data_IF_023627099346
#
_entry.id   IF_023627099346
#
_cell.length_a   1.000
_cell.length_b   1.000
_cell.length_c   1.000
_cell.angle_alpha   90.00
_cell.angle_beta   90.00
_cell.angle_gamma   90.00
#
_symmetry.space_group_name_H-M   'P 1'
#
loop_
_entity.id
_entity.type
_entity.pdbx_description
1 polymer ?
#
# COMPACT_ATOMS: atom_id res chain seq x y z
N UNK A 1 -65.04 -27.05 -2.98
CA UNK A 1 -64.90 -25.78 -1.49
C UNK A 1 -63.49 -26.57 -0.72
N UNK A 2 -63.57 -28.06 -0.31
CA UNK A 2 -62.60 -28.01 1.03
C UNK A 2 -61.25 -28.35 0.63
N UNK A 3 -60.64 -27.90 -0.72
CA UNK A 3 -59.06 -28.61 -1.15
C UNK A 3 -58.76 -27.03 -1.14
N UNK A 4 -59.42 -25.70 -0.97
CA UNK A 4 -58.95 -23.98 -1.29
C UNK A 4 -58.65 -23.78 0.80
N UNK A 5 -59.28 -24.32 1.20
CA UNK A 5 -58.81 -24.28 3.06
C UNK A 5 -57.52 -24.96 3.28
N UNK A 6 -57.27 -26.03 3.32
CA UNK A 6 -56.18 -26.58 2.96
C UNK A 6 -54.30 -25.70 2.76
N UNK A 7 -55.15 -24.84 1.61
CA UNK A 7 -53.39 -24.32 1.55
C UNK A 7 -53.78 -22.89 1.81
N UNK A 8 -54.63 -22.33 2.70
CA UNK A 8 -54.30 -21.00 3.35
C UNK A 8 -53.72 -21.29 4.42
N UNK A 9 -54.04 -22.35 5.62
CA UNK A 9 -53.54 -22.96 6.37
C UNK A 9 -51.92 -22.79 6.84
N UNK A 10 -51.29 -23.61 5.76
CA UNK A 10 -49.97 -23.89 5.04
C UNK A 10 -48.98 -22.59 5.43
N UNK A 11 -49.69 -21.19 4.40
CA UNK A 11 -49.26 -20.19 4.34
C UNK A 11 -49.36 -19.56 5.30
N UNK A 12 -50.24 -19.90 6.28
CA UNK A 12 -50.15 -19.41 7.68
C UNK A 12 -49.00 -19.60 8.65
N UNK A 13 -48.70 -20.88 8.52
CA UNK A 13 -47.75 -21.75 9.14
C UNK A 13 -45.87 -21.16 8.64
N UNK A 14 -45.97 -20.65 7.79
CA UNK A 14 -44.39 -20.39 7.05
C UNK A 14 -44.65 -19.31 7.80
N UNK A 15 -45.39 -17.92 7.92
CA UNK A 15 -45.01 -16.38 8.39
C UNK A 15 -44.90 -16.46 9.90
N UNK A 16 -44.71 -17.58 10.65
CA UNK A 16 -44.64 -17.81 12.10
C UNK A 16 -42.92 -17.62 12.63
N UNK A 17 -41.93 -17.96 11.50
CA UNK A 17 -40.45 -18.59 11.92
C UNK A 17 -39.91 -17.28 11.33
N UNK A 18 -39.96 -16.36 11.22
CA UNK A 18 -39.11 -15.10 11.04
C UNK A 18 -38.39 -14.93 12.35
N UNK A 19 -37.02 -14.86 12.44
CA UNK A 19 -36.36 -14.34 13.61
C UNK A 19 -35.37 -12.75 14.09
N UNK A 20 -36.31 -12.86 14.96
CA UNK A 20 -36.13 -11.43 15.78
C UNK A 20 -35.10 -11.08 15.89
N UNK A 21 -34.58 -10.31 14.84
CA UNK A 21 -33.12 -9.57 15.14
C UNK A 21 -33.00 -8.76 16.25
N UNK A 22 -31.96 -8.91 16.88
CA UNK A 22 -32.05 -8.28 18.11
C UNK A 22 -31.50 -6.97 17.40
N UNK A 23 -32.25 -6.01 17.71
CA UNK A 23 -31.44 -4.66 17.53
C UNK A 23 -30.32 -4.32 18.20
N UNK A 24 -29.19 -4.23 17.93
CA UNK A 24 -27.92 -3.65 18.87
C UNK A 24 -27.96 -2.22 17.99
N UNK A 25 -28.71 -1.48 19.20
CA UNK A 25 -28.13 -0.07 19.48
C UNK A 25 -26.76 -0.30 19.16
N UNK A 26 -25.96 0.75 19.09
CA UNK A 26 -24.75 0.93 19.44
C UNK A 26 -24.70 1.40 21.10
N UNK A 27 -23.85 0.75 21.93
CA UNK A 27 -23.95 1.85 23.29
C UNK A 27 -23.17 3.09 22.95
N UNK A 28 -23.88 3.92 23.53
CA UNK A 28 -23.99 5.64 23.55
C UNK A 28 -22.16 5.49 24.25
N UNK A 29 -21.06 5.59 23.54
CA UNK A 29 -19.69 5.69 24.14
C UNK A 29 -19.92 6.91 24.73
N UNK A 30 -19.73 7.25 25.76
CA UNK A 30 -19.69 8.45 26.79
C UNK A 30 -18.22 9.11 26.24
N UNK A 31 -18.18 10.26 25.40
CA UNK A 31 -17.43 11.16 25.17
C UNK A 31 -16.71 11.83 26.46
N UNK A 32 -15.34 11.68 26.65
CA UNK A 32 -14.57 12.38 27.60
C UNK A 32 -14.78 13.74 27.96
N UNK A 33 -15.29 13.90 28.97
CA UNK A 33 -16.00 15.65 28.96
C UNK A 33 -14.66 16.47 29.26
N UNK A 34 -14.63 17.24 28.16
CA UNK A 34 -13.65 18.70 27.87
C UNK A 34 -13.62 18.94 29.58
N UNK A 35 -12.15 19.00 30.19
CA UNK A 35 -11.68 19.70 31.31
C UNK A 35 -11.58 21.18 31.05
N UNK A 36 -12.46 21.69 32.10
CA UNK A 36 -12.41 23.49 31.60
C UNK A 36 -10.80 24.14 31.67
N UNK A 37 -10.32 24.50 30.51
CA UNK A 37 -9.23 25.38 30.47
C UNK A 37 -9.59 26.63 32.26
N UNK A 38 -7.97 26.21 32.72
CA UNK A 38 -8.22 27.53 33.47
C UNK A 38 -6.98 28.72 32.58
N UNK A 39 -8.14 29.71 32.78
CA UNK A 39 -7.60 31.22 32.03
C UNK A 39 -6.08 31.51 33.36
N UNK A 40 -5.27 31.47 32.75
CA UNK A 40 -3.65 32.20 33.40
C UNK A 40 -4.31 33.56 33.13
N UNK A 41 -4.14 34.60 34.21
CA UNK A 41 -3.79 36.00 33.94
C UNK A 41 -2.54 36.38 34.78
N UNK A 42 -2.30 37.05 34.06
CA UNK A 42 -0.32 38.24 34.27
C UNK A 42 -0.19 39.52 34.23
N UNK A 43 0.40 40.00 34.94
CA UNK A 43 0.22 41.09 34.77
C UNK A 43 1.45 41.35 33.39
N UNK A 44 1.02 42.11 32.43
CA UNK A 44 2.19 42.59 31.47
C UNK A 44 2.64 44.04 31.47
N UNK A 45 3.97 43.72 31.38
CA UNK A 45 4.97 44.87 31.71
C UNK A 45 4.05 45.94 30.95
N UNK A 46 4.12 47.55 31.51
CA UNK A 46 3.74 48.31 30.28
C UNK A 46 4.44 48.94 29.17
N UNK A 47 3.97 48.75 28.27
CA UNK A 47 4.81 49.02 26.81
C UNK A 47 5.30 50.75 27.18
N UNK A 48 6.42 50.64 27.27
CA UNK A 48 6.77 52.39 27.49
C UNK A 48 8.48 52.33 28.27
N UNK A 49 8.73 51.64 29.20
CA UNK A 49 10.05 51.40 30.35
C UNK A 49 10.90 51.37 29.02
N UNK A 50 11.70 52.68 28.63
CA UNK A 50 13.11 52.33 28.02
C UNK A 50 14.02 52.30 29.07
N UNK A 51 14.24 50.18 28.58
CA UNK A 51 15.71 49.87 29.69
C UNK A 51 16.70 50.44 29.51
N UNK A 52 17.47 51.34 29.99
CA UNK A 52 19.08 51.44 30.06
C UNK A 52 19.61 49.75 29.83
N UNK A 53 20.32 49.78 29.16
CA UNK A 53 21.60 48.77 28.36
C UNK A 53 22.33 47.92 30.13
N UNK A 54 21.82 47.58 31.01
CA UNK A 54 22.24 47.28 32.47
C UNK A 54 21.70 45.91 31.82
N UNK A 55 22.43 44.71 31.85
CA UNK A 55 22.30 43.22 32.11
C UNK A 55 21.36 43.03 33.30
N UNK A 56 20.34 42.97 33.61
CA UNK A 56 19.57 42.50 34.52
C UNK A 56 18.98 40.81 34.10
N UNK A 57 19.80 39.90 35.07
CA UNK A 57 19.39 39.02 34.80
C UNK A 57 18.13 38.41 34.54
N UNK A 58 16.97 38.82 34.78
CA UNK A 58 15.39 38.80 34.41
C UNK A 58 15.45 38.70 32.91
N UNK A 59 15.92 40.18 31.84
CA UNK A 59 15.95 39.83 30.85
C UNK A 59 17.02 38.43 30.35
N UNK A 60 18.12 38.25 30.69
CA UNK A 60 18.59 36.68 29.95
C UNK A 60 17.95 35.56 30.78
N UNK A 61 16.97 35.44 31.74
CA UNK A 61 16.68 34.37 31.61
C UNK A 61 15.03 34.77 31.34
N UNK A 62 14.22 35.65 30.71
CA UNK A 62 13.29 35.80 29.61
C UNK A 62 13.64 35.55 27.95
N UNK A 63 14.72 35.79 28.04
CA UNK A 63 15.56 35.56 26.68
C UNK A 63 15.90 33.75 26.19
N UNK A 64 16.58 33.60 27.48
CA UNK A 64 16.98 32.10 27.40
C UNK A 64 15.27 31.04 28.04
N UNK A 65 14.35 31.58 28.19
CA UNK A 65 13.37 31.05 28.32
C UNK A 65 12.34 31.34 27.08
N UNK A 66 12.64 31.55 25.66
CA UNK A 66 11.87 31.68 25.32
C UNK A 66 11.41 30.10 24.57
N UNK A 67 9.97 30.32 24.14
CA UNK A 67 10.18 28.29 24.06
C UNK A 67 10.93 28.57 22.32
N UNK A 68 11.61 27.39 22.19
CA UNK A 68 12.29 26.95 20.98
C UNK A 68 10.97 26.04 20.28
N UNK A 69 11.22 26.62 19.30
CA UNK A 69 9.85 26.49 17.61
C UNK A 69 9.90 24.28 18.63
N UNK A 70 9.05 24.32 18.73
CA UNK A 70 8.45 22.78 18.92
C UNK A 70 8.62 22.00 17.62
N UNK A 71 9.77 21.44 17.36
CA UNK A 71 10.51 20.60 15.86
C UNK A 71 8.97 20.20 15.66
N UNK A 72 8.61 20.66 14.51
CA UNK A 72 7.75 19.59 13.71
C UNK A 72 8.01 18.46 13.05
N UNK A 73 7.62 17.23 13.99
CA UNK A 73 8.47 16.08 13.36
C UNK A 73 7.26 15.54 12.51
N UNK A 74 6.16 16.12 12.15
CA UNK A 74 5.23 15.96 11.29
C UNK A 74 5.29 15.91 9.58
N UNK A 75 6.63 16.75 10.12
CA UNK A 75 7.32 17.28 8.36
C UNK A 75 8.17 17.06 7.99
N UNK A 76 8.68 16.52 6.61
CA UNK A 76 10.34 15.78 6.32
C UNK A 76 11.01 16.73 6.06
N UNK A 77 12.30 16.45 5.99
CA UNK A 77 13.28 17.25 5.72
C UNK A 77 12.99 18.40 4.76
N UNK A 78 13.36 19.68 4.84
CA UNK A 78 13.01 20.51 4.06
C UNK A 78 13.84 20.47 2.79
N UNK A 79 13.54 20.67 2.06
CA UNK A 79 14.27 21.07 0.43
C UNK A 79 15.67 20.93 0.02
N UNK A 80 17.12 20.32 -0.21
CA UNK A 80 17.94 21.27 -0.22
C UNK A 80 18.90 21.25 -1.53
N UNK A 81 18.74 21.98 -1.68
CA UNK A 81 19.54 21.75 -3.51
C UNK A 81 21.35 21.15 -3.93
N UNK A 82 21.47 21.26 -2.14
CA UNK A 82 22.95 20.76 -2.12
C UNK A 82 23.09 19.31 -1.80
N UNK A 83 22.23 18.59 -1.91
CA UNK A 83 21.60 17.24 -1.24
C UNK A 83 22.21 16.50 -2.28
N UNK A 84 23.40 15.55 -2.45
CA UNK A 84 23.77 14.95 -3.79
C UNK A 84 23.69 13.51 -3.40
N UNK A 85 23.33 12.68 -4.40
CA UNK A 85 23.45 11.31 -4.32
C UNK A 85 24.93 10.78 -4.33
N UNK A 86 25.55 9.92 -3.80
CA UNK A 86 26.49 9.09 -4.11
C UNK A 86 26.92 8.58 -5.43
N UNK A 87 28.09 8.08 -6.07
CA UNK A 87 28.22 7.23 -6.59
C UNK A 87 27.60 5.84 -6.27
N UNK A 88 27.23 5.10 -7.53
CA UNK A 88 26.77 3.81 -7.62
C UNK A 88 26.95 2.50 -6.34
N UNK A 89 26.19 2.48 -5.06
CA UNK A 89 26.90 1.51 -4.43
C UNK A 89 26.90 -0.06 -4.84
N UNK A 90 28.50 -0.91 -4.53
CA UNK A 90 28.62 -1.98 -4.51
C UNK A 90 27.55 -3.28 -4.12
N UNK A 91 26.36 -2.82 -3.20
CA UNK A 91 25.58 -3.41 -2.75
C UNK A 91 24.10 -3.08 -3.15
N UNK A 92 22.75 -3.72 -2.95
CA UNK A 92 21.66 -3.26 -2.67
C UNK A 92 21.39 -2.80 -1.07
N UNK A 93 21.91 -2.88 -0.30
CA UNK A 93 21.65 -2.44 1.42
C UNK A 93 22.62 -1.04 1.62
N UNK A 94 23.33 -0.97 0.78
CA UNK A 94 24.62 0.47 0.68
C UNK A 94 23.71 1.53 -0.96
N UNK A 95 23.00 0.72 -1.61
CA UNK A 95 21.91 1.52 -2.38
C UNK A 95 20.97 2.18 -1.84
N UNK A 96 20.23 1.27 -0.97
CA UNK A 96 19.01 1.73 -0.03
C UNK A 96 19.82 2.97 1.33
N UNK A 97 20.51 2.98 2.04
CA UNK A 97 21.67 3.51 2.72
C UNK A 97 21.45 4.93 1.98
N UNK A 98 22.15 4.78 0.62
CA UNK A 98 22.52 6.28 0.01
C UNK A 98 21.01 6.66 -0.31
N UNK A 99 20.55 6.17 -0.79
CA UNK A 99 18.85 6.85 -0.86
C UNK A 99 18.14 7.41 0.10
N UNK A 100 17.89 6.41 1.34
CA UNK A 100 18.28 7.77 2.54
C UNK A 100 18.71 8.49 3.10
N UNK A 101 19.88 8.68 2.93
CA UNK A 101 20.91 9.82 3.46
C UNK A 101 20.74 10.84 2.39
N UNK A 102 20.56 10.45 1.12
CA UNK A 102 20.00 11.66 -0.30
C UNK A 102 18.81 12.19 0.34
N UNK A 103 17.56 11.50 0.66
CA UNK A 103 16.41 12.21 0.78
C UNK A 103 16.35 12.72 2.50
N UNK A 104 16.93 12.32 3.59
CA UNK A 104 17.42 12.77 4.82
C UNK A 104 17.98 14.00 4.98
N UNK A 105 18.96 14.47 3.84
CA UNK A 105 19.79 15.49 3.69
C UNK A 105 18.80 16.76 2.65
N UNK A 106 17.71 16.36 2.44
CA UNK A 106 16.63 17.55 1.89
C UNK A 106 16.65 17.58 0.28
N UNK A 107 17.06 15.76 -0.16
CA UNK A 107 17.05 15.85 -1.74
C UNK A 107 15.83 15.59 -2.33
N UNK A 108 15.59 16.36 -3.38
CA UNK A 108 13.89 16.40 -4.30
C UNK A 108 13.79 15.01 -4.49
N UNK A 109 12.55 15.08 -4.91
CA UNK A 109 12.24 13.88 -5.90
C UNK A 109 12.83 13.97 -7.20
N UNK A 110 12.66 15.24 -7.71
CA UNK A 110 13.52 15.44 -9.35
C UNK A 110 14.76 15.18 -9.24
N UNK A 111 15.36 15.74 -8.14
CA UNK A 111 17.26 15.11 -8.17
C UNK A 111 17.73 14.27 -8.26
N UNK A 112 16.71 12.96 -7.31
CA UNK A 112 16.41 11.59 -7.23
C UNK A 112 16.11 11.01 -8.24
N UNK A 113 15.34 11.59 -9.62
CA UNK A 113 14.63 10.88 -10.51
C UNK A 113 15.86 10.93 -11.78
N UNK A 114 16.91 12.31 -11.34
CA UNK A 114 17.54 13.12 -12.29
C UNK A 114 19.15 12.09 -11.95
N UNK A 115 19.36 11.98 -10.93
CA UNK A 115 20.51 11.20 -10.20
C UNK A 115 20.41 9.40 -10.56
N UNK A 116 19.48 8.56 -10.41
CA UNK A 116 19.01 7.17 -10.29
C UNK A 116 19.08 7.05 -12.19
N UNK A 117 18.44 8.02 -13.10
CA UNK A 117 18.57 7.74 -14.45
C UNK A 117 19.82 7.64 -15.23
N UNK A 118 20.81 9.52 -14.49
CA UNK A 118 21.64 9.91 -15.41
C UNK A 118 23.05 9.07 -14.69
N UNK A 119 23.20 8.93 -13.12
CA UNK A 119 24.41 8.90 -12.27
C UNK A 119 24.68 7.21 -12.05
N UNK A 120 23.52 6.58 -12.00
CA UNK A 120 23.13 5.12 -11.57
C UNK A 120 22.87 4.02 -12.74
N UNK A 121 22.42 4.64 -14.15
CA UNK A 121 21.37 4.32 -14.92
C UNK A 121 20.89 2.89 -14.53
N UNK A 122 20.15 2.98 -13.49
CA UNK A 122 19.61 2.00 -12.48
C UNK A 122 18.45 2.24 -13.02
N UNK A 123 17.54 2.93 -13.58
CA UNK A 123 15.86 2.51 -14.18
C UNK A 123 15.66 1.51 -15.11
N UNK A 124 16.63 1.22 -16.25
CA UNK A 124 16.95 0.27 -17.07
C UNK A 124 15.21 0.53 -17.50
N UNK A 125 14.39 -0.41 -18.23
CA UNK A 125 13.28 0.18 -19.06
C UNK A 125 12.03 0.34 -18.39
N UNK A 126 11.98 -0.63 -17.26
CA UNK A 126 10.55 -0.99 -16.19
C UNK A 126 10.65 0.34 -14.88
N UNK A 127 11.88 0.65 -14.74
CA UNK A 127 11.83 1.53 -13.47
C UNK A 127 10.81 2.67 -13.16
N UNK A 128 10.42 3.32 -12.45
CA UNK A 128 9.86 3.88 -12.12
C UNK A 128 9.63 4.98 -10.76
N UNK A 129 9.48 6.26 -10.27
CA UNK A 129 9.19 6.60 -9.62
C UNK A 129 7.95 7.64 -9.80
N UNK A 130 7.21 7.03 -8.44
CA UNK A 130 5.72 8.09 -7.60
C UNK A 130 6.23 8.25 -6.62
N UNK A 131 5.76 9.41 -6.47
CA UNK A 131 5.64 10.41 -5.42
C UNK A 131 4.46 11.19 -4.80
N UNK A 132 3.13 10.84 -5.30
CA UNK A 132 2.07 11.95 -5.19
C UNK A 132 0.97 10.91 -4.26
N UNK A 133 1.23 9.92 -3.49
CA UNK A 133 0.20 9.05 -3.79
C UNK A 133 0.57 8.88 -1.67
N UNK A 134 -0.18 9.25 -1.20
CA UNK A 134 -0.33 9.15 0.58
C UNK A 134 -0.97 7.92 0.95
N UNK A 135 -0.20 6.96 0.74
CA UNK A 135 -0.17 5.52 1.28
C UNK A 135 -0.66 4.76 2.88
N UNK A 136 -0.51 5.65 3.68
CA UNK A 136 -0.13 6.13 5.22
C UNK A 136 -1.64 6.46 5.33
N UNK A 137 -2.03 7.64 4.78
CA UNK A 137 -3.42 8.05 5.30
C UNK A 137 -2.24 9.67 6.49
N UNK A 138 -1.58 9.98 6.42
CA UNK A 138 -0.99 10.91 7.65
C UNK A 138 -0.82 12.71 6.67
N UNK A 139 -1.37 12.13 5.50
CA UNK A 139 -1.37 13.64 4.60
C UNK A 139 -0.08 14.03 3.95
N UNK A 140 1.00 12.74 3.74
CA UNK A 140 2.17 13.20 3.13
C UNK A 140 2.09 12.09 2.18
N UNK A 141 2.11 12.51 1.11
CA UNK A 141 2.64 11.05 0.32
C UNK A 141 4.22 11.14 0.40
N UNK A 142 3.65 9.11 0.28
CA UNK A 142 5.36 8.23 0.09
C UNK A 142 5.70 8.15 -1.05
N UNK A 143 7.16 7.94 -1.54
CA UNK A 143 7.85 8.18 -2.54
C UNK A 143 7.92 6.53 -2.94
N UNK A 144 7.39 5.68 -3.60
CA UNK A 144 7.38 4.44 -4.11
C UNK A 144 8.40 4.85 -5.57
N UNK A 145 9.48 3.43 -5.42
CA UNK A 145 10.51 3.67 -6.77
C UNK A 145 10.62 2.16 -7.51
N UNK A 146 10.44 1.74 -7.91
CA UNK A 146 11.20 0.70 -8.36
C UNK A 146 12.86 0.79 -9.70
N UNK A 147 13.52 0.15 -9.29
CA UNK A 147 15.09 0.30 -9.69
C UNK A 147 15.62 -1.06 -9.79
N UNK A 148 16.43 -1.26 -10.62
CA UNK A 148 17.59 -2.32 -10.72
C UNK A 148 18.67 -2.11 -9.94
N UNK A 149 19.08 -2.80 -8.92
CA UNK A 149 19.77 -2.70 -7.64
C UNK A 149 20.80 -3.42 -7.79
N UNK A 150 21.98 -3.02 -7.02
CA UNK A 150 23.89 -4.08 -7.34
C UNK A 150 23.31 -5.28 -7.03
N UNK A 151 23.90 -6.20 -8.19
CA UNK A 151 23.60 -7.42 -7.81
C UNK A 151 23.03 -8.13 -9.33
N UNK A 152 22.05 -7.02 -10.21
CA UNK A 152 21.27 -7.12 -10.69
C UNK A 152 19.74 -8.01 -10.49
N UNK A 153 19.20 -7.09 -9.42
CA UNK A 153 18.22 -7.31 -8.67
C UNK A 153 17.14 -6.02 -8.89
N UNK A 154 15.98 -6.29 -9.59
CA UNK A 154 14.75 -5.24 -9.44
C UNK A 154 14.55 -5.71 -7.73
N UNK A 155 14.07 -4.14 -7.98
CA UNK A 155 13.93 -3.88 -6.47
C UNK A 155 12.73 -2.56 -6.57
N UNK A 156 11.76 -2.79 -5.51
CA UNK A 156 10.86 -2.19 -5.51
C UNK A 156 10.93 -1.24 -3.68
N UNK A 157 11.11 -0.35 -3.97
CA UNK A 157 10.97 -0.13 -2.45
C UNK A 157 10.27 1.57 -1.88
N UNK A 158 8.92 1.21 -0.93
CA UNK A 158 8.28 2.47 -0.35
C UNK A 158 9.47 3.12 1.08
N UNK A 159 9.18 4.40 0.62
CA UNK A 159 9.84 5.08 1.42
C UNK A 159 8.53 6.59 2.27
N UNK A 160 8.88 6.48 3.32
CA UNK A 160 7.77 7.39 3.97
C UNK A 160 8.23 8.33 5.05
N UNK A 161 7.57 9.23 5.48
CA UNK A 161 7.96 10.20 6.63
C UNK A 161 7.55 9.90 7.73
N UNK A 162 8.72 9.03 8.64
CA UNK A 162 8.27 8.82 10.48
C UNK A 162 9.41 9.84 11.23
N UNK A 163 8.44 10.82 12.16
CA UNK A 163 9.64 11.34 13.22
C UNK A 163 10.30 12.52 12.36
N UNK A 164 9.79 12.91 11.59
CA UNK A 164 10.72 14.43 10.69
C UNK A 164 11.45 13.79 9.36
N UNK A 165 11.87 12.72 9.43
CA UNK A 165 13.07 11.87 8.54
C UNK A 165 12.41 10.96 7.47
N UNK A 166 12.98 10.40 6.19
CA UNK A 166 12.48 9.45 5.40
C UNK A 166 13.05 8.24 5.81
N UNK A 167 12.26 7.18 6.17
CA UNK A 167 12.49 6.10 6.46
C UNK A 167 11.64 4.67 5.47
N UNK A 168 12.60 3.59 5.04
CA UNK A 168 11.92 2.46 4.26
C UNK A 168 10.99 1.89 4.76
N UNK A 169 9.51 1.77 4.84
CA UNK A 169 8.46 1.64 4.96
C UNK A 169 8.48 -0.27 4.26
N UNK A 170 8.26 -0.41 3.03
CA UNK A 170 8.55 -1.26 2.20
C UNK A 170 9.55 -1.88 1.44
N UNK A 171 10.13 -3.04 1.14
CA UNK A 171 10.66 -3.62 0.04
C UNK A 171 9.83 -5.11 -0.75
N UNK A 172 10.31 -5.21 -1.91
CA UNK A 172 9.86 -6.64 -2.62
C UNK A 172 10.85 -6.22 -3.44
N UNK A 173 11.95 -7.40 -3.50
CA UNK A 173 12.84 -7.82 -4.88
C UNK A 173 12.03 -9.24 -5.79
N UNK A 174 12.26 -8.46 -7.24
CA UNK A 174 11.86 -9.48 -7.95
C UNK A 174 13.19 -10.44 -8.25
N UNK A 175 13.08 -11.93 -9.01
CA UNK A 175 14.29 -12.58 -9.77
C UNK A 175 14.40 -11.91 -11.22
N UNK A 176 15.61 -11.50 -11.23
CA UNK A 176 15.89 -10.53 -12.59
C UNK A 176 15.86 -9.29 -12.42
N UNK A 177 16.55 -8.90 -13.67
CA UNK A 177 16.79 -6.96 -13.53
C UNK A 177 15.40 -6.57 -13.39
N UNK A 178 14.00 -6.95 -13.55
CA UNK A 178 13.60 -6.19 -13.87
C UNK A 178 12.47 -5.61 -12.62
N UNK A 179 12.56 -4.67 -11.77
CA UNK A 179 12.07 -4.65 -10.52
C UNK A 179 10.26 -5.03 -10.75
N UNK A 180 9.63 -5.20 -9.13
CA UNK A 180 8.33 -5.19 -9.48
C UNK A 180 7.31 -4.43 -10.12
N UNK A 181 6.25 -4.81 -10.81
CA UNK A 181 5.68 -4.10 -11.92
C UNK A 181 4.31 -3.66 -11.45
N UNK A 182 4.08 -2.15 -10.75
CA UNK A 182 3.08 -1.82 -10.18
C UNK A 182 1.58 -1.84 -10.99
N UNK A 183 0.85 -2.89 -10.77
CA UNK A 183 -0.74 -2.44 -11.20
C UNK A 183 -1.79 -1.64 -11.13
N UNK A 184 -1.63 -1.05 -10.34
CA UNK A 184 -2.04 -0.02 -9.46
C UNK A 184 -1.65 0.47 -8.15
N UNK A 185 -1.90 1.75 -7.60
CA UNK A 185 -2.00 2.38 -6.29
C UNK A 185 -3.15 3.39 -6.29
N UNK A 186 -4.09 2.75 -5.17
CA UNK A 186 -6.00 3.77 -5.52
C UNK A 186 -6.10 2.91 -4.08
N UNK A 187 -7.19 3.33 -3.80
CA UNK A 187 -8.21 2.45 -2.48
C UNK A 187 -9.28 1.84 -3.61
N UNK A 188 -8.26 0.53 -3.37
CA UNK A 188 -9.08 -0.55 -4.35
C UNK A 188 -10.10 -1.58 -3.92
N UNK A 189 -10.38 -1.15 -1.85
CA UNK A 189 -11.30 -1.90 -1.06
C UNK A 189 -12.40 -0.75 -0.93
N UNK A 190 -12.54 0.17 -0.78
CA UNK A 190 -12.93 1.42 -1.15
C UNK A 190 -12.93 1.67 0.56
N UNK A 191 -11.72 1.56 0.91
CA UNK A 191 -11.36 2.03 2.63
C UNK A 191 -10.00 2.24 2.84
N UNK A 192 -10.18 3.61 2.91
CA UNK A 192 -8.42 4.44 2.91
C UNK A 192 -7.56 4.24 3.98
N UNK A 193 -6.22 4.08 3.34
CA UNK A 193 -5.34 4.67 2.79
C UNK A 193 -5.00 3.67 1.38
N UNK A 194 -4.96 4.07 0.71
CA UNK A 194 -5.11 3.86 -0.88
C UNK A 194 -3.90 2.29 -0.54
N UNK A 195 -4.20 1.45 -1.37
CA UNK A 195 -2.95 -0.25 -1.91
C UNK A 195 -2.37 0.02 -2.71
N UNK A 196 -1.16 -0.64 -2.64
CA UNK A 196 -0.33 -0.99 -3.95
C UNK A 196 -0.64 -2.34 -4.84
N UNK A 197 -1.37 -2.54 -5.59
CA UNK A 197 -0.92 -3.74 -6.33
C UNK A 197 0.07 -3.78 -7.38
N UNK A 198 1.16 -4.90 -6.99
CA UNK A 198 2.16 -5.08 -7.98
C UNK A 198 2.42 -6.61 -8.33
N UNK A 199 3.22 -6.67 -9.18
CA UNK A 199 3.32 -8.58 -9.60
C UNK A 199 5.29 -8.09 -9.37
N UNK A 200 5.58 -8.96 -9.10
CA UNK A 200 7.35 -9.59 -9.05
C UNK A 200 7.27 -10.91 -10.00
N UNK A 201 8.25 -11.63 -10.47
CA UNK A 201 8.80 -12.70 -11.41
C UNK A 201 9.68 -13.20 -9.51
N UNK A 202 9.08 -14.21 -10.02
CA UNK A 202 10.05 -15.05 -8.85
C UNK A 202 10.19 -16.39 -9.50
N UNK A 203 11.53 -17.25 -9.09
CA UNK A 203 12.02 -18.48 -9.75
C UNK A 203 12.62 -19.73 -8.94
N UNK A 204 11.79 -20.57 -9.26
CA UNK A 204 12.31 -21.57 -8.43
C UNK A 204 13.42 -22.61 -9.10
N UNK A 205 13.98 -21.98 -9.80
CA UNK A 205 14.89 -22.55 -10.87
C UNK A 205 15.24 -21.32 -12.21
N UNK A 206 15.80 -21.32 -13.10
CA UNK A 206 16.79 -20.80 -13.81
C UNK A 206 15.39 -20.34 -14.81
N UNK A 207 14.96 -21.39 -14.71
CA UNK A 207 14.47 -21.74 -16.31
C UNK A 207 12.71 -21.67 -16.32
N UNK A 208 12.09 -21.75 -14.72
CA UNK A 208 11.12 -22.01 -13.91
C UNK A 208 10.59 -20.69 -12.70
N UNK A 209 10.44 -19.87 -13.89
CA UNK A 209 9.66 -18.54 -13.23
C UNK A 209 8.08 -18.30 -12.76
N UNK A 210 7.33 -17.47 -12.67
CA UNK A 210 6.17 -17.72 -11.60
C UNK A 210 5.76 -16.30 -11.49
N UNK A 211 5.00 -15.19 -12.00
CA UNK A 211 4.54 -14.13 -11.63
C UNK A 211 3.94 -14.07 -10.44
N UNK A 212 4.37 -13.28 -9.24
CA UNK A 212 3.71 -13.63 -7.97
C UNK A 212 3.03 -11.97 -7.91
N UNK A 213 1.39 -11.85 -7.96
CA UNK A 213 0.63 -11.03 -7.41
C UNK A 213 0.91 -10.88 -5.58
N UNK A 214 0.80 -9.33 -5.36
CA UNK A 214 1.05 -8.91 -4.28
C UNK A 214 0.04 -7.83 -4.30
N UNK A 215 -0.73 -7.62 -2.77
CA UNK A 215 -1.36 -6.54 -2.45
C UNK A 215 -1.08 -6.04 -1.10
N UNK A 216 -0.47 -4.86 -1.20
CA UNK A 216 -0.13 -4.11 0.51
C UNK A 216 -0.88 -2.99 0.81
N UNK A 217 -1.25 -2.89 2.06
CA UNK A 217 -1.85 -1.62 2.53
C UNK A 217 -1.16 -1.34 3.86
N UNK A 218 -1.49 -0.17 4.18
CA UNK A 218 -0.46 0.41 5.31
C UNK A 218 -1.56 0.05 6.81
N UNK A 219 -1.09 -0.90 7.78
CA UNK A 219 -1.99 -1.17 8.84
C UNK A 219 -0.58 -0.31 9.98
N UNK A 220 -1.83 0.33 10.47
CA UNK A 220 -1.43 1.62 11.38
C UNK A 220 -1.59 0.99 12.98
N UNK A 221 -1.45 -0.22 13.18
CA UNK A 221 -1.48 -1.00 14.44
C UNK A 221 -0.08 -1.48 14.56
N UNK A 222 0.16 -2.11 13.29
CA UNK A 222 1.80 -2.12 12.97
C UNK A 222 2.42 -1.55 12.89
N UNK A 223 2.21 -0.51 12.06
CA UNK A 223 3.07 0.70 11.74
C UNK A 223 3.78 0.44 10.57
N UNK A 224 3.57 -0.11 9.62
CA UNK A 224 3.63 -1.17 8.56
C UNK A 224 2.97 -1.48 7.05
N UNK A 225 3.76 -1.61 6.35
CA UNK A 225 2.74 -2.40 4.89
C UNK A 225 2.33 -3.98 5.35
N UNK A 226 1.28 -4.40 5.22
CA UNK A 226 0.70 -5.92 5.10
C UNK A 226 0.43 -6.32 3.89
N UNK A 227 0.57 -7.60 3.97
CA UNK A 227 -0.31 -7.96 2.54
C UNK A 227 -1.58 -8.58 2.40
N UNK A 228 -2.81 -8.00 2.29
CA UNK A 228 -4.29 -8.03 1.91
C UNK A 228 -4.40 -9.53 1.21
N UNK A 229 -3.65 -9.81 0.80
CA UNK A 229 -3.90 -11.54 -0.37
C UNK A 229 -2.78 -12.15 -0.12
N UNK A 230 -3.78 -12.72 1.21
CA UNK A 230 -3.05 -13.73 2.33
C UNK A 230 -2.69 -15.30 1.59
N UNK A 231 -2.99 -15.05 0.72
CA UNK A 231 -2.42 -16.50 -0.23
C UNK A 231 -1.91 -15.80 -1.15
N UNK A 232 -0.68 -16.35 -1.87
CA UNK A 232 0.64 -15.94 -2.95
C UNK A 232 -0.39 -16.08 -4.14
N UNK A 233 -0.73 -15.15 -4.90
CA UNK A 233 -1.38 -15.55 -6.05
C UNK A 233 -0.35 -15.83 -7.02
N UNK A 234 -0.44 -17.09 -8.27
CA UNK A 234 0.69 -16.74 -9.01
C UNK A 234 0.13 -17.22 -10.20
N UNK A 235 0.81 -16.33 -11.71
CA UNK A 235 0.44 -16.73 -13.29
C UNK A 235 1.93 -16.91 -14.11
N UNK A 236 1.57 -17.65 -14.75
CA UNK A 236 2.81 -18.58 -15.69
C UNK A 236 3.76 -16.95 -15.86
N UNK A 237 5.09 -17.26 -15.93
CA UNK A 237 5.67 -16.11 -16.46
C UNK A 237 6.01 -16.36 -18.26
N UNK A 238 5.04 -15.97 -18.75
CA UNK A 238 5.19 -16.17 -20.54
C UNK A 238 4.77 -15.07 -20.58
N UNK A 239 5.70 -14.33 -21.92
CA UNK A 239 5.19 -13.02 -22.53
C UNK A 239 3.70 -12.81 -23.60
N UNK A 240 3.28 -13.69 -23.97
CA UNK A 240 2.01 -14.04 -24.26
C UNK A 240 1.09 -14.16 -23.76
N UNK A 241 0.93 -14.02 -22.39
CA UNK A 241 -0.35 -14.18 -21.02
C UNK A 241 0.26 -12.77 -20.40
N UNK A 242 -1.47 -11.86 -20.55
CA UNK A 242 -1.70 -10.86 -19.61
C UNK A 242 -1.89 -11.07 -18.49
N UNK A 243 -0.82 -9.92 -17.54
CA UNK A 243 -0.82 -9.84 -16.59
C UNK A 243 -2.10 -9.75 -15.50
N UNK A 244 -1.89 -9.90 -14.84
CA UNK A 244 -3.70 -9.15 -14.02
C UNK A 244 -4.02 -8.14 -13.83
N UNK A 245 -5.10 -7.81 -13.71
CA UNK A 245 -5.97 -7.02 -13.49
C UNK A 245 -6.76 -6.58 -12.17
N UNK A 246 -6.51 -5.53 -12.11
CA UNK A 246 -7.86 -4.68 -10.79
C UNK A 246 -8.81 -3.87 -11.76
N UNK A 247 -10.00 -4.06 -11.88
CA UNK A 247 -11.30 -3.95 -11.96
C UNK A 247 -12.16 -4.23 -11.26
N UNK A 248 -13.22 -3.06 -10.97
CA UNK A 248 -14.87 -3.04 -10.31
C UNK A 248 -15.50 -3.80 -11.55
N UNK A 249 -16.04 -4.74 -11.26
CA UNK A 249 -16.74 -6.25 -12.05
C UNK A 249 -17.79 -6.05 -11.74
N UNK A 250 -18.60 -5.79 -10.77
CA UNK A 250 -20.00 -5.70 -10.21
C UNK A 250 -20.48 -4.48 -10.32
N UNK A 251 -19.58 -2.94 -10.13
CA UNK A 251 -20.37 -2.25 -9.73
C UNK A 251 -20.14 -1.28 -8.40
N UNK A 252 -19.41 -1.82 -7.46
CA UNK A 252 -20.24 -1.62 -6.19
C UNK A 252 -18.66 -0.70 -5.80
N UNK A 253 -18.03 -0.15 -6.42
CA UNK A 253 -16.97 0.39 -6.02
C UNK A 253 -15.68 0.04 -5.20
N UNK A 254 -15.68 -1.34 -4.97
CA UNK A 254 -14.39 -2.31 -5.02
C UNK A 254 -14.15 -2.75 -6.26
N UNK A 255 -12.40 -2.84 -6.01
CA UNK A 255 -12.10 -3.24 -7.49
C UNK A 255 -11.29 -5.10 -7.40
N UNK A 256 -12.00 -6.01 -8.11
CA UNK A 256 -11.04 -7.13 -8.22
C UNK A 256 -10.24 -7.28 -9.09
N UNK A 257 -9.47 -8.22 -8.25
CA UNK A 257 -8.47 -8.52 -8.95
C UNK A 257 -8.52 -9.48 -9.78
N UNK A 258 -8.46 -9.38 -11.19
CA UNK A 258 -8.75 -10.20 -12.60
C UNK A 258 -7.67 -10.87 -13.32
N UNK A 259 -8.12 -12.29 -13.12
CA UNK A 259 -6.70 -13.29 -13.65
C UNK A 259 -7.44 -13.56 -14.45
N UNK A 260 -6.78 -13.75 -15.57
CA UNK A 260 -6.92 -15.03 -17.12
C UNK A 260 -5.91 -15.93 -17.09
N UNK A 261 -6.73 -17.35 -17.31
CA UNK A 261 -6.32 -18.18 -17.30
C UNK A 261 -6.11 -18.91 -18.81
N UNK A 262 -5.17 -18.00 -19.66
CA UNK A 262 -4.84 -18.12 -21.11
C UNK A 262 -3.85 -18.89 -21.66
N UNK A 263 -3.15 -20.01 -20.39
CA UNK A 263 -2.28 -20.91 -20.91
C UNK A 263 -3.25 -22.56 -21.63
N UNK A 264 -2.89 -22.91 -22.88
CA UNK A 264 -3.35 -23.79 -22.80
C UNK A 264 -2.21 -25.46 -22.17
N UNK A 265 -1.50 -24.72 -21.83
CA UNK A 265 -0.79 -25.84 -21.16
C UNK A 265 0.21 -26.44 -22.21
N UNK A 266 1.18 -27.07 -21.81
CA UNK A 266 2.60 -27.62 -22.26
C UNK A 266 2.45 -29.62 -22.08
N UNK A 267 3.91 -30.18 -22.62
CA UNK A 267 4.38 -31.21 -22.46
C UNK A 267 3.96 -31.34 -21.04
N UNK A 268 4.12 -30.76 -19.89
CA UNK A 268 4.41 -31.29 -18.30
C UNK A 268 3.20 -31.26 -17.57
N UNK A 269 2.35 -29.95 -18.17
CA UNK A 269 1.09 -29.81 -17.51
C UNK A 269 -0.16 -30.64 -18.33
N UNK A 270 -0.15 -31.08 -19.70
CA UNK A 270 -1.00 -31.17 -20.85
C UNK A 270 -1.82 -29.96 -20.99
N UNK A 271 -3.46 -30.30 -21.67
CA UNK A 271 -3.83 -29.25 -22.03
C UNK A 271 -4.51 -28.91 -20.63
N UNK A 272 -4.45 -27.64 -20.58
CA UNK A 272 -5.03 -26.81 -19.29
C UNK A 272 -6.69 -26.05 -20.08
N UNK A 273 -7.51 -25.58 -18.65
CA UNK A 273 -8.97 -25.04 -19.39
C UNK A 273 -8.44 -23.89 -19.23
N UNK A 274 -8.87 -22.90 -20.04
CA UNK A 274 -8.82 -21.47 -19.85
C UNK A 274 -9.77 -21.05 -19.16
N UNK A 275 -10.57 -19.74 -19.14
CA UNK A 275 -10.91 -19.26 -18.16
C UNK A 275 -10.78 -18.12 -17.34
N UNK A 276 -11.49 -17.76 -16.06
CA UNK A 276 -10.80 -16.14 -15.44
C UNK A 276 -11.41 -16.79 -13.92
N UNK A 277 -9.94 -16.12 -13.00
CA UNK A 277 -10.38 -16.52 -11.37
C UNK A 277 -10.48 -14.75 -11.17
N UNK A 278 -11.53 -14.86 -10.50
CA UNK A 278 -11.38 -13.22 -9.72
C UNK A 278 -11.38 -13.36 -8.39
N UNK A 279 -10.62 -12.46 -7.88
CA UNK A 279 -10.17 -12.27 -6.07
C UNK A 279 -11.08 -11.20 -5.88
N UNK A 280 -12.15 -11.37 -4.92
CA UNK A 280 -12.80 -10.16 -4.32
C UNK A 280 -12.83 -9.75 -2.60
N UNK A 281 -12.85 -8.84 -2.35
CA UNK A 281 -12.93 -8.20 -0.94
C UNK A 281 -13.79 -8.77 -0.17
N UNK A 282 -13.56 -9.75 1.16
CA UNK A 282 -14.17 -10.24 2.09
C UNK A 282 -14.55 -9.54 3.25
N UNK A 283 -13.93 -7.94 3.52
CA UNK A 283 -14.31 -7.21 4.16
C UNK A 283 -13.52 -6.96 5.37
N UNK A 284 -12.20 -8.41 4.76
CA UNK A 284 -10.68 -8.03 5.46
C UNK A 284 -9.01 -8.45 4.64
N UNK A 285 -10.10 -9.31 3.86
CA UNK A 285 -8.49 -10.02 2.56
C UNK A 285 -9.56 -9.82 0.81
N UNK A 286 -8.71 -9.82 0.32
CA UNK A 286 -8.86 -10.86 -1.37
C UNK A 286 -8.71 -12.47 -1.15
N UNK A 287 -10.10 -12.49 -1.57
CA UNK A 287 -10.11 -14.20 -1.59
C UNK A 287 -10.97 -14.47 -2.62
N UNK A 288 -10.25 -15.14 -3.45
CA UNK A 288 -10.98 -16.46 -4.64
C UNK A 288 -11.93 -16.18 -4.48
N UNK A 289 -12.88 -15.72 -5.18
CA UNK A 289 -14.71 -15.51 -5.07
C UNK A 289 -15.02 -16.28 -6.18
N UNK A 290 -14.93 -16.15 -7.93
CA UNK A 290 -15.40 -16.65 -8.84
C UNK A 290 -14.17 -17.36 -9.59
N UNK A 291 -14.61 -18.89 -9.94
CA UNK A 291 -13.85 -19.15 -10.62
C UNK A 291 -14.85 -19.57 -12.45
N UNK A 292 -14.27 -18.80 -13.08
CA UNK A 292 -15.33 -19.08 -14.54
C UNK A 292 -14.74 -19.95 -15.86
N UNK A 293 -14.69 -21.05 -15.74
CA UNK A 293 -13.94 -21.41 -17.06
C UNK A 293 -14.64 -21.68 -18.43
N UNK A 294 -14.15 -21.38 -19.37
CA UNK A 294 -14.44 -21.42 -20.86
C UNK A 294 -15.00 -23.11 -21.26
N UNK A 295 -15.90 -23.09 -22.10
CA UNK A 295 -16.09 -24.87 -22.46
C UNK A 295 -14.73 -25.47 -22.55
N UNK A 296 -14.94 -26.86 -22.40
CA UNK A 296 -13.61 -27.88 -22.61
C UNK A 296 -13.81 -27.59 -23.92
N UNK A 297 -12.28 -27.27 -24.22
CA UNK A 297 -11.85 -27.52 -25.89
C UNK A 297 -11.57 -28.89 -25.93
N UNK A 298 -10.76 -29.84 -24.95
CA UNK A 298 -10.15 -31.43 -25.16
C UNK A 298 -11.47 -32.67 -24.47
N UNK A 299 -11.44 -33.40 -25.31
CA UNK A 299 -12.00 -34.47 -24.73
C UNK A 299 -11.09 -35.44 -24.19
N UNK A 300 -11.65 -35.19 -22.64
CA UNK A 300 -10.47 -36.09 -21.31
C UNK A 300 -11.34 -37.87 -22.44
N UNK A 301 -10.34 -38.47 -22.65
CA UNK A 301 -10.14 -39.91 -22.72
C UNK A 301 -9.52 -40.68 -21.59
N UNK A 302 -10.45 -41.45 -20.42
CA UNK A 302 -10.10 -42.30 -19.63
C UNK A 302 -9.89 -43.58 -20.08
N UNK A 303 -8.62 -44.23 -20.21
CA UNK A 303 -8.54 -45.44 -20.35
C UNK A 303 -8.66 -46.53 -19.10
N UNK A 304 -9.02 -47.16 -18.54
CA UNK A 304 -9.06 -47.93 -17.47
C UNK A 304 -8.66 -49.28 -17.87
N UNK A 305 -7.55 -49.67 -17.53
CA UNK A 305 -7.16 -50.82 -17.57
C UNK A 305 -7.38 -52.05 -16.42
#
# INVERSE_FOLDING_TARGET
MRKRLTGLIILLLLAACQPTTDSLFPTEIPFPTITPGQRLSGMLPSPGARLEVGSNPATAAAVAAQPTVTPNTSVCPAPNADAELPDFPASRVAAIDALLIFLNSGGTVDALSSAVISQWDAFGESGYLISDQDLTGEGTPELVMGYIAPGDVGTMLIFGCQGGRYTQLYEAIADGLEPPQILTIDDVNNNPPAEVVFVRRQCSTADACEIQTQMIYWEYTVGRFVNILPDPVYTIDDPDISLPQMRDMDNDEVQELVINLESNGNAATGPLRTGVNIYDWNGQFYVLSIIQLDPPRYRIQVVQD
#
